data_IF_604571381003
#
_entry.id   IF_604571381003
#
_cell.length_a   1.000
_cell.length_b   1.000
_cell.length_c   1.000
_cell.angle_alpha   90.00
_cell.angle_beta   90.00
_cell.angle_gamma   90.00
#
_symmetry.space_group_name_H-M   'P 1'
#
loop_
_entity.id
_entity.type
_entity.pdbx_description
1 polymer ?
#
# COMPACT_ATOMS: atom_id res chain seq x y z
N UNK A 1 -12.93 -30.03 -23.00
CA UNK A 1 -12.68 -28.29 -23.36
C UNK A 1 -11.80 -27.79 -22.11
N UNK A 2 -10.70 -27.49 -22.34
CA UNK A 2 -9.69 -26.98 -21.28
C UNK A 2 -9.57 -25.46 -21.73
N UNK A 3 -10.16 -24.97 -20.43
CA UNK A 3 -10.05 -23.63 -20.33
C UNK A 3 -8.42 -23.38 -20.62
N UNK A 4 -7.41 -23.13 -21.53
CA UNK A 4 -6.47 -22.22 -21.30
C UNK A 4 -6.25 -20.84 -21.01
N UNK A 5 -6.85 -20.11 -19.33
CA UNK A 5 -6.57 -18.67 -19.73
C UNK A 5 -4.81 -18.33 -19.70
N UNK A 6 -4.23 -18.51 -20.79
CA UNK A 6 -2.78 -17.95 -20.60
C UNK A 6 -3.79 -16.08 -20.63
N UNK A 7 -3.11 -15.93 -19.33
CA UNK A 7 -3.24 -14.50 -19.37
C UNK A 7 -2.09 -14.04 -19.50
N UNK A 8 -1.92 -13.62 -20.55
CA UNK A 8 -0.67 -12.51 -21.13
C UNK A 8 -0.45 -11.73 -19.80
N UNK A 9 0.31 -11.72 -18.73
CA UNK A 9 1.05 -10.65 -18.27
C UNK A 9 1.30 -9.45 -18.79
N UNK A 10 0.42 -8.41 -19.47
CA UNK A 10 1.85 -7.61 -19.78
C UNK A 10 1.93 -6.65 -18.27
N UNK A 11 2.88 -6.08 -18.27
CA UNK A 11 3.79 -5.33 -17.29
C UNK A 11 2.41 -4.23 -16.83
N UNK A 12 1.71 -4.10 -16.07
CA UNK A 12 1.13 -2.92 -15.37
C UNK A 12 2.03 -2.29 -14.73
N UNK A 13 1.83 -0.85 -15.89
CA UNK A 13 2.63 -0.02 -15.92
C UNK A 13 1.98 1.04 -14.83
N UNK A 14 1.66 1.00 -13.74
CA UNK A 14 1.22 1.32 -12.41
C UNK A 14 1.50 2.93 -12.89
N UNK A 15 0.33 4.51 -12.49
CA UNK A 15 1.31 5.90 -12.56
C UNK A 15 -0.15 6.06 -10.93
N UNK A 16 0.95 6.79 -10.13
CA UNK A 16 0.03 7.35 -9.29
C UNK A 16 -1.27 7.91 -9.68
N UNK A 17 -2.26 8.43 -8.56
CA UNK A 17 -3.28 9.27 -9.22
C UNK A 17 -2.91 10.56 -8.76
N UNK A 18 -3.99 11.74 -10.08
CA UNK A 18 -3.61 12.98 -9.98
C UNK A 18 -3.27 13.97 -8.87
N UNK A 19 -4.11 12.89 -7.86
CA UNK A 19 -3.76 13.56 -6.34
C UNK A 19 -2.46 13.62 -5.44
N UNK A 20 -1.93 12.73 -5.97
CA UNK A 20 -0.37 12.64 -5.66
C UNK A 20 0.05 13.85 -5.71
N UNK A 21 -0.09 15.08 -6.70
CA UNK A 21 0.48 16.10 -6.60
C UNK A 21 -0.27 17.42 -5.77
N UNK A 22 -1.49 17.25 -5.21
CA UNK A 22 -2.61 17.84 -4.45
C UNK A 22 -2.20 17.71 -2.92
N UNK A 23 -1.58 16.25 -2.35
CA UNK A 23 -1.21 16.25 -0.73
C UNK A 23 -1.05 17.45 -0.26
N UNK A 24 -1.47 17.65 0.71
CA UNK A 24 -0.88 18.82 1.67
C UNK A 24 0.16 18.01 2.89
N UNK A 25 0.30 17.11 3.21
CA UNK A 25 0.60 16.15 3.98
C UNK A 25 1.60 15.54 3.82
N UNK A 26 2.04 15.06 2.67
CA UNK A 26 2.84 13.92 1.98
C UNK A 26 3.39 14.44 1.14
N UNK A 27 4.71 14.28 0.82
CA UNK A 27 5.42 14.24 -0.76
C UNK A 27 5.25 13.97 -1.27
N UNK A 28 4.82 13.72 -3.10
CA UNK A 28 4.35 13.22 -4.00
C UNK A 28 5.21 12.11 -4.02
N UNK A 29 4.48 10.86 -4.29
CA UNK A 29 5.55 10.05 -4.31
C UNK A 29 5.87 9.43 -6.06
N UNK A 30 7.05 9.05 -6.20
CA UNK A 30 7.88 9.00 -7.58
C UNK A 30 8.39 7.22 -7.59
N UNK A 31 8.21 6.55 -9.05
CA UNK A 31 8.96 5.72 -9.05
C UNK A 31 10.03 5.48 -8.68
N UNK A 32 10.42 4.21 -7.38
CA UNK A 32 11.54 4.19 -7.13
C UNK A 32 12.64 3.22 -8.02
N UNK A 33 13.93 2.98 -7.71
CA UNK A 33 14.61 2.19 -8.85
C UNK A 33 14.35 0.99 -8.51
N UNK A 34 13.91 -0.13 -9.10
CA UNK A 34 13.77 -1.23 -8.53
C UNK A 34 14.90 -2.10 -7.96
N UNK A 35 14.16 -3.00 -7.06
CA UNK A 35 15.16 -4.21 -6.22
C UNK A 35 16.20 -4.81 -7.25
N UNK A 36 17.52 -4.81 -6.99
CA UNK A 36 18.48 -5.30 -7.44
C UNK A 36 18.46 -6.70 -6.46
N UNK A 37 18.06 -8.11 -6.88
CA UNK A 37 18.30 -9.34 -6.47
C UNK A 37 19.82 -9.39 -6.49
N UNK A 38 20.54 -9.85 -5.79
CA UNK A 38 21.94 -10.09 -5.57
C UNK A 38 22.41 -11.10 -4.90
N UNK A 39 23.11 -12.08 -5.27
CA UNK A 39 23.53 -13.23 -4.68
C UNK A 39 23.90 -13.29 -2.97
N UNK A 40 24.50 -11.97 -3.02
CA UNK A 40 24.83 -11.48 -1.10
C UNK A 40 23.52 -11.53 -0.45
N UNK A 41 22.30 -10.61 -0.94
CA UNK A 41 21.28 -10.18 -0.17
C UNK A 41 20.83 -11.42 0.29
N UNK A 42 20.16 -12.17 -0.94
CA UNK A 42 19.48 -13.27 -1.09
C UNK A 42 20.02 -14.14 0.34
N UNK A 43 21.33 -14.22 0.34
CA UNK A 43 22.32 -15.15 1.59
C UNK A 43 22.06 -14.46 2.89
N UNK A 44 22.18 -13.34 3.04
CA UNK A 44 22.19 -12.64 3.98
C UNK A 44 20.59 -12.69 4.54
N UNK A 45 19.69 -12.81 3.77
CA UNK A 45 18.16 -12.69 4.13
C UNK A 45 17.97 -13.94 4.38
N UNK A 46 18.60 -15.09 3.68
CA UNK A 46 18.05 -16.82 3.99
C UNK A 46 18.70 -16.97 5.50
N UNK A 47 19.76 -16.49 5.82
CA UNK A 47 20.55 -16.53 7.61
C UNK A 47 19.69 -15.60 8.12
N UNK A 48 19.22 -14.81 8.13
CA UNK A 48 18.62 -13.89 8.99
C UNK A 48 16.98 -14.33 9.21
N UNK A 49 16.61 -14.98 7.95
CA UNK A 49 15.01 -15.65 8.46
C UNK A 49 14.95 -17.15 8.39
N UNK A 50 15.57 -17.83 8.50
CA UNK A 50 15.95 -19.42 8.54
C UNK A 50 15.41 -20.04 6.87
N UNK A 51 14.30 -19.67 6.48
CA UNK A 51 14.05 -19.12 5.38
C UNK A 51 14.88 -19.76 3.88
N UNK A 52 14.90 -21.32 3.07
CA UNK A 52 15.71 -21.37 2.09
C UNK A 52 16.02 -20.50 1.16
N UNK A 53 17.23 -20.15 0.60
CA UNK A 53 17.90 -19.11 -0.32
C UNK A 53 17.11 -19.65 -1.73
N UNK A 54 16.14 -20.37 -2.17
CA UNK A 54 15.38 -20.62 -3.65
C UNK A 54 14.59 -19.92 -2.74
N UNK A 55 13.63 -20.27 -1.98
CA UNK A 55 12.31 -19.66 -1.52
C UNK A 55 12.48 -18.06 -1.31
N UNK A 56 13.57 -17.23 -0.68
CA UNK A 56 13.84 -16.33 -0.81
C UNK A 56 14.38 -15.27 -1.77
N UNK A 57 14.93 -16.30 -2.69
CA UNK A 57 14.94 -15.40 -3.81
C UNK A 57 13.71 -15.37 -4.69
N UNK A 58 12.98 -16.40 -4.46
CA UNK A 58 11.79 -16.32 -5.59
C UNK A 58 11.04 -15.63 -4.83
N UNK A 59 10.41 -14.87 -3.48
CA UNK A 59 9.89 -13.81 -3.04
C UNK A 59 10.91 -12.38 -3.29
N UNK A 60 11.79 -12.50 -3.42
CA UNK A 60 12.56 -11.22 -3.97
C UNK A 60 12.64 -10.65 -5.47
N UNK A 61 12.84 -11.86 -6.38
CA UNK A 61 12.46 -11.53 -7.76
C UNK A 61 11.06 -11.56 -8.10
N UNK A 62 9.68 -11.81 -7.31
CA UNK A 62 8.38 -11.29 -7.52
C UNK A 62 8.23 -10.33 -6.83
N UNK A 63 9.10 -9.82 -6.02
CA UNK A 63 8.95 -8.40 -5.22
C UNK A 63 9.76 -7.58 -6.06
N UNK A 64 10.46 -7.52 -6.62
CA UNK A 64 11.37 -6.48 -7.87
C UNK A 64 10.85 -6.22 -8.98
N UNK A 65 9.59 -7.08 -9.35
CA UNK A 65 9.05 -6.72 -10.49
C UNK A 65 7.74 -5.70 -10.03
N UNK A 66 7.31 -5.50 -8.72
CA UNK A 66 6.42 -4.60 -8.24
C UNK A 66 6.53 -3.24 -8.35
N UNK A 67 5.82 -2.47 -9.32
CA UNK A 67 5.91 -0.98 -8.94
C UNK A 67 6.18 -0.37 -7.52
N UNK A 68 7.38 -0.11 -7.21
CA UNK A 68 7.49 0.58 -6.09
C UNK A 68 7.45 2.28 -6.08
N UNK A 69 6.69 2.57 -4.86
CA UNK A 69 7.10 4.19 -5.50
C UNK A 69 7.67 4.68 -4.02
N UNK A 70 8.36 5.69 -3.62
CA UNK A 70 8.85 6.41 -2.63
C UNK A 70 8.30 7.92 -2.73
N UNK A 71 8.32 8.68 -1.12
CA UNK A 71 8.41 9.92 -1.47
C UNK A 71 9.82 10.04 -0.28
N UNK A 72 9.55 11.03 0.93
CA UNK A 72 10.47 11.09 1.42
C UNK A 72 10.71 10.65 3.01
N UNK A 73 9.27 9.91 3.29
CA UNK A 73 9.26 9.32 4.65
C UNK A 73 8.33 8.10 4.43
N UNK A 74 7.94 7.22 3.22
CA UNK A 74 7.67 6.19 2.97
C UNK A 74 7.93 5.50 1.61
N UNK A 75 8.15 4.60 1.41
CA UNK A 75 7.99 3.09 0.43
C UNK A 75 6.58 2.61 0.30
N UNK A 76 6.18 2.43 -1.04
CA UNK A 76 4.99 1.34 -1.04
C UNK A 76 4.99 0.76 -2.84
N UNK A 77 4.96 -0.68 -2.16
CA UNK A 77 5.13 -1.73 -3.12
C UNK A 77 3.70 -1.97 -3.62
N UNK A 78 3.57 -1.60 -4.91
CA UNK A 78 1.96 -2.43 -5.14
C UNK A 78 1.66 -3.44 -5.81
N UNK A 79 0.69 -4.04 -5.53
CA UNK A 79 0.49 -5.79 -6.44
C UNK A 79 -0.85 -5.65 -6.49
N UNK A 80 -0.97 -5.88 -7.72
CA UNK A 80 -2.18 -5.88 -8.12
C UNK A 80 -2.73 -7.48 -8.16
N UNK A 81 -4.23 -7.27 -7.67
CA UNK A 81 -4.63 -8.83 -7.39
C UNK A 81 -6.14 -8.27 -7.70
N UNK A 82 -6.88 -9.09 -7.72
CA UNK A 82 -8.42 -9.64 -7.75
C UNK A 82 -8.99 -9.73 -6.32
N UNK A 83 -9.73 -9.15 -5.96
CA UNK A 83 -10.65 -9.17 -4.99
C UNK A 83 -12.41 -9.24 -5.13
N UNK A 84 -12.72 -10.68 -4.90
CA UNK A 84 -14.04 -11.19 -5.10
C UNK A 84 -14.79 -10.93 -6.67
N UNK A 85 -13.35 -11.21 -7.60
CA UNK A 85 -14.14 -10.40 -9.34
C UNK A 85 -14.15 -8.95 -9.46
N UNK A 86 -13.24 -8.17 -8.50
CA UNK A 86 -13.40 -6.54 -8.64
C UNK A 86 -11.87 -6.57 -9.00
N UNK A 87 -11.08 -5.46 -9.56
CA UNK A 87 -9.64 -5.19 -9.66
C UNK A 87 -9.66 -4.34 -8.53
N UNK A 88 -8.29 -5.01 -7.52
CA UNK A 88 -7.76 -4.36 -6.69
C UNK A 88 -6.18 -4.09 -6.72
N UNK A 89 -5.91 -3.29 -5.74
CA UNK A 89 -4.38 -3.18 -5.29
C UNK A 89 -4.07 -3.56 -3.70
N UNK A 90 -2.88 -4.41 -3.57
CA UNK A 90 -2.38 -4.40 -1.87
C UNK A 90 -1.07 -3.54 -2.49
N UNK A 91 -1.14 -2.56 -1.44
CA UNK A 91 -0.45 -1.74 -0.81
C UNK A 91 0.43 -2.02 0.32
N UNK A 92 1.77 -2.59 0.08
CA UNK A 92 2.64 -2.80 0.94
C UNK A 92 3.38 -1.61 1.37
N UNK A 93 3.09 -0.95 2.72
CA UNK A 93 3.59 0.50 3.22
C UNK A 93 4.69 -0.04 4.32
N UNK A 94 5.66 0.84 4.00
CA UNK A 94 7.01 0.64 5.03
C UNK A 94 7.35 2.52 5.22
N UNK A 95 7.87 3.08 6.64
CA UNK A 95 8.57 3.88 6.55
C UNK A 95 9.93 3.83 6.53
N UNK A 96 10.54 4.43 5.52
CA UNK A 96 12.17 4.88 5.23
C UNK A 96 13.20 4.82 5.95
N UNK A 97 12.90 5.32 7.23
CA UNK A 97 13.63 5.00 8.60
C UNK A 97 12.89 4.02 9.52
N UNK A 98 12.28 2.62 8.86
CA UNK A 98 11.94 1.80 9.66
C UNK A 98 11.16 2.16 10.58
N UNK A 99 11.08 2.92 11.76
CA UNK A 99 10.00 3.52 12.57
C UNK A 99 8.53 2.40 12.01
N UNK A 100 7.77 2.09 12.85
CA UNK A 100 6.37 1.56 12.60
C UNK A 100 5.33 3.44 12.39
N UNK A 101 4.27 2.75 11.63
CA UNK A 101 3.60 3.88 11.11
C UNK A 101 2.65 4.43 11.98
N UNK A 102 2.74 5.25 12.82
CA UNK A 102 1.64 5.81 14.27
C UNK A 102 0.22 6.70 13.77
N UNK A 103 0.18 7.05 12.32
CA UNK A 103 -0.94 8.20 12.14
C UNK A 103 -1.31 7.19 11.26
N UNK A 104 -2.71 6.95 11.20
CA UNK A 104 -3.61 5.98 10.24
C UNK A 104 -4.32 7.30 9.19
N UNK A 105 -4.25 8.68 8.93
CA UNK A 105 -4.38 9.62 8.08
C UNK A 105 -3.27 9.45 7.31
N UNK A 106 -1.94 8.68 7.20
CA UNK A 106 -0.86 8.71 6.50
C UNK A 106 -1.53 7.54 5.45
N UNK A 107 -1.83 6.42 5.82
CA UNK A 107 -1.99 5.70 5.23
C UNK A 107 -3.57 5.67 4.69
N UNK A 108 -4.22 6.54 4.92
CA UNK A 108 -5.33 7.41 4.20
C UNK A 108 -4.90 7.99 3.00
N UNK A 109 -4.16 9.18 3.07
CA UNK A 109 -3.39 9.79 2.21
C UNK A 109 -2.44 9.33 1.36
N UNK A 110 -1.98 7.90 1.95
CA UNK A 110 -0.95 7.37 0.54
C UNK A 110 -1.77 6.53 -0.43
N UNK A 111 -2.89 6.37 0.39
CA UNK A 111 -4.09 5.42 -0.50
C UNK A 111 -4.67 6.56 -2.00
N UNK A 112 -4.96 7.77 -0.92
CA UNK A 112 -5.78 8.61 -1.89
C UNK A 112 -4.35 9.16 -3.13
N UNK A 113 -3.22 9.31 -3.21
CA UNK A 113 -2.10 9.57 -3.89
C UNK A 113 -1.78 8.49 -5.24
N UNK A 114 -1.72 7.12 -4.27
CA UNK A 114 -1.46 6.39 -5.22
C UNK A 114 -2.98 5.84 -5.96
N UNK A 115 -3.70 5.33 -5.24
CA UNK A 115 -5.54 4.63 -6.23
C UNK A 115 -5.96 5.90 -6.21
N UNK A 116 -6.48 7.02 -5.51
CA UNK A 116 -7.69 7.54 -5.32
C UNK A 116 -8.53 8.37 -4.27
N UNK A 117 -8.28 9.55 -4.29
CA UNK A 117 -9.30 9.97 -3.18
C UNK A 117 -10.85 9.32 -2.72
N UNK A 118 -11.62 8.60 -4.11
CA UNK A 118 -12.82 8.05 -4.27
C UNK A 118 -12.60 6.79 -3.91
N UNK A 119 -11.59 6.11 -4.29
CA UNK A 119 -11.58 4.91 -3.58
C UNK A 119 -11.57 4.20 -2.22
N UNK A 120 -11.65 3.26 -1.87
CA UNK A 120 -12.13 2.72 -0.81
C UNK A 120 -11.21 1.41 -0.30
N UNK A 121 -10.56 1.72 0.47
CA UNK A 121 -9.50 0.51 1.41
C UNK A 121 -9.88 0.14 2.66
N UNK A 122 -9.08 -1.03 2.73
CA UNK A 122 -9.30 -1.70 3.71
C UNK A 122 -7.49 -2.10 4.46
N UNK A 123 -7.26 -2.10 5.87
CA UNK A 123 -6.54 -2.37 6.62
C UNK A 123 -6.75 -3.88 7.16
N UNK A 124 -5.79 -5.28 6.43
CA UNK A 124 -6.62 -6.28 7.29
C UNK A 124 -5.21 -6.62 8.31
N UNK A 125 -5.97 -6.90 9.21
CA UNK A 125 -5.31 -7.39 10.54
C UNK A 125 -5.42 -8.98 10.62
N UNK A 126 -4.89 -9.87 9.86
CA UNK A 126 -4.74 -11.26 9.94
C UNK A 126 -5.08 -12.10 10.88
N UNK A 127 -5.47 -13.16 11.10
CA UNK A 127 -6.02 -14.04 11.87
C UNK A 127 -4.51 -14.73 12.12
N UNK A 128 -4.05 -14.68 13.87
CA UNK A 128 -2.94 -14.97 14.79
C UNK A 128 -1.97 -15.92 13.72
N UNK A 129 -2.42 -17.21 13.23
CA UNK A 129 -1.94 -18.58 12.48
C UNK A 129 -1.25 -17.62 11.32
N UNK A 130 -1.41 -16.52 10.37
CA UNK A 130 -1.30 -16.26 9.28
C UNK A 130 -0.77 -14.81 9.58
N UNK A 131 -0.18 -14.58 10.96
CA UNK A 131 0.30 -13.06 10.90
C UNK A 131 1.71 -13.30 10.42
N UNK A 132 2.54 -12.34 9.40
CA UNK A 132 3.94 -11.69 9.43
C UNK A 132 4.21 -10.62 9.75
N UNK A 133 4.67 -10.65 11.12
CA UNK A 133 5.43 -9.50 11.81
C UNK A 133 7.03 -9.58 11.52
N UNK A 134 7.52 -9.26 10.67
CA UNK A 134 9.08 -9.21 10.81
C UNK A 134 9.41 -7.38 10.26
N UNK A 135 8.74 -6.88 9.49
CA UNK A 135 9.51 -5.80 9.44
C UNK A 135 8.05 -4.56 9.52
N UNK A 136 8.30 -3.51 10.35
CA UNK A 136 7.09 -2.29 10.36
C UNK A 136 6.72 -2.33 9.07
N UNK A 137 5.76 -3.33 8.26
CA UNK A 137 4.84 -3.32 7.45
C UNK A 137 3.33 -3.02 7.52
N UNK A 138 2.76 -2.28 6.34
CA UNK A 138 1.02 -2.04 6.99
C UNK A 138 0.74 -2.35 5.49
N UNK A 139 -0.20 -3.59 5.59
CA UNK A 139 -1.05 -3.67 4.22
C UNK A 139 -2.60 -3.71 4.08
N UNK A 140 -2.44 -2.21 3.39
CA UNK A 140 -4.00 -1.58 3.19
C UNK A 140 -3.89 -2.73 1.26
N UNK A 141 -5.69 -2.74 1.46
CA UNK A 141 -6.07 -3.30 -0.06
C UNK A 141 -7.00 -2.25 -0.49
N UNK A 142 -6.95 -1.67 -1.29
CA UNK A 142 -7.98 -0.79 -1.82
C UNK A 142 -8.62 -1.17 -3.38
N UNK A 143 -9.40 -0.91 -3.61
CA UNK A 143 -10.76 -1.49 -5.24
C UNK A 143 -10.22 -0.21 -6.12
N UNK A 144 -9.68 -0.72 -7.09
CA UNK A 144 -9.45 0.21 -8.14
C UNK A 144 -10.59 1.01 -8.55
N UNK A 145 -11.46 0.39 -8.40
CA UNK A 145 -13.04 1.22 -8.83
C UNK A 145 -13.56 2.23 -7.64
N UNK A 146 -13.58 3.76 -8.01
CA UNK A 146 -13.56 5.00 -7.32
C UNK A 146 -15.32 5.01 -6.92
N UNK A 147 -16.19 3.70 -7.44
CA UNK A 147 -17.87 3.41 -7.15
C UNK A 147 -17.92 2.27 -6.38
N UNK A 148 -17.03 1.65 -6.15
CA UNK A 148 -17.11 0.30 -5.33
C UNK A 148 -17.31 1.02 -3.82
N UNK A 149 -17.72 0.21 -2.93
CA UNK A 149 -18.13 0.57 -1.38
C UNK A 149 -18.14 -0.65 -0.85
N UNK A 150 -17.48 -1.03 0.00
CA UNK A 150 -17.53 -2.45 1.16
C UNK A 150 -18.89 -2.01 1.44
N UNK A 151 -19.46 -3.05 2.48
CA UNK A 151 -20.78 -3.25 2.86
C UNK A 151 -20.73 -2.93 4.50
N UNK A 152 -19.61 -2.43 4.82
CA UNK A 152 -19.68 -1.95 5.96
C UNK A 152 -18.87 -0.69 5.96
N UNK A 153 -18.80 0.04 7.41
CA UNK A 153 -17.88 1.66 7.91
C UNK A 153 -19.22 2.39 7.18
N UNK A 154 -18.76 3.68 7.45
CA UNK A 154 -19.69 5.02 7.15
C UNK A 154 -20.25 5.62 5.97
N UNK A 155 -21.22 5.35 6.52
CA UNK A 155 -22.44 5.67 4.57
C UNK A 155 -22.06 7.59 4.16
N UNK A 156 -21.50 8.27 5.54
CA UNK A 156 -21.26 9.79 5.49
C UNK A 156 -19.99 10.47 5.86
N UNK A 157 -19.51 11.25 5.02
CA UNK A 157 -18.66 11.92 5.31
C UNK A 157 -18.85 12.94 6.91
N UNK A 158 -18.04 12.60 7.85
CA UNK A 158 -18.43 13.58 8.81
C UNK A 158 -16.49 13.89 9.46
N UNK A 159 -16.26 15.30 9.11
CA UNK A 159 -14.73 15.54 9.47
C UNK A 159 -14.55 16.82 10.29
N UNK A 160 -14.02 17.18 11.29
CA UNK A 160 -13.58 17.94 12.20
C UNK A 160 -12.40 18.29 12.30
N UNK A 161 -11.70 19.71 12.23
CA UNK A 161 -10.36 20.12 13.14
C UNK A 161 -10.13 19.69 14.34
N UNK A 162 -11.10 19.93 15.31
CA UNK A 162 -11.27 20.05 16.49
C UNK A 162 -11.74 18.51 16.88
N UNK A 163 -10.82 18.04 17.85
CA UNK A 163 -11.60 16.23 17.89
C UNK A 163 -12.70 16.47 19.09
N UNK A 164 -13.99 15.90 19.12
CA UNK A 164 -15.10 15.77 19.47
C UNK A 164 -14.87 14.75 21.15
N UNK A 165 -15.46 15.02 22.11
CA UNK A 165 -15.99 14.67 23.23
C UNK A 165 -14.36 14.81 24.32
N UNK A 166 -13.47 15.75 23.81
CA UNK A 166 -11.61 15.66 24.40
C UNK A 166 -11.50 14.45 23.31
N UNK A 167 -11.30 14.34 22.50
CA UNK A 167 -10.07 13.59 21.51
C UNK A 167 -9.20 14.19 21.23
N UNK A 168 -7.82 13.85 21.30
CA UNK A 168 -6.86 14.43 20.40
C UNK A 168 -6.53 14.14 19.27
N UNK A 169 -7.00 14.49 18.11
CA UNK A 169 -6.57 14.66 16.85
C UNK A 169 -5.28 15.85 16.13
N UNK A 170 -4.28 15.01 15.37
CA UNK A 170 -3.35 16.04 14.86
C UNK A 170 -3.92 16.90 13.94
N UNK A 171 -3.55 18.10 13.86
CA UNK A 171 -4.16 19.57 13.38
C UNK A 171 -4.38 18.80 11.82
N UNK A 172 -5.09 19.10 10.62
CA UNK A 172 -4.79 19.03 8.97
C UNK A 172 -4.15 20.32 9.12
N UNK A 173 -3.29 19.84 8.27
CA UNK A 173 -2.39 21.03 7.32
C UNK A 173 -3.72 21.73 6.66
N UNK A 174 -4.04 22.86 6.46
CA UNK A 174 -4.99 23.76 5.75
C UNK A 174 -4.96 23.80 4.24
N UNK A 175 -5.41 22.94 3.52
CA UNK A 175 -5.99 23.13 2.31
C UNK A 175 -6.46 22.31 1.51
N UNK A 176 -7.91 21.59 1.77
CA UNK A 176 -8.61 21.14 1.47
C UNK A 176 -9.90 21.55 1.70
N UNK A 177 -10.35 23.05 1.13
CA UNK A 177 -12.15 23.15 1.57
C UNK A 177 -12.63 22.67 0.34
N UNK A 178 -12.42 21.78 -0.86
CA UNK A 178 -13.10 21.21 -2.08
C UNK A 178 -13.20 19.90 -2.74
N UNK A 179 -12.84 18.88 -1.26
CA UNK A 179 -13.99 17.59 -1.80
C UNK A 179 -14.40 16.71 -0.46
#
# INVERSE_FOLDING_TARGET
MACDATTSQESIQWQPHAYNSCSATLDPFVPAVGLKVTDAKVAELAQATGIDTRAVRAVMVDEARLPVFINRAYQVALRPIDIMGSSAVHLSIKRRDRQPVHDWRDLQEIKNMLVGPECEGVELFPAESRLVDTANQYHLFASTDPTYRFPFGFSARAVRDDGVAGAVQRPRTQSMEQF
#
